data_IF_468492281023
#
_entry.id   IF_468492281023
#
_cell.length_a   1.000
_cell.length_b   1.000
_cell.length_c   1.000
_cell.angle_alpha   90.00
_cell.angle_beta   90.00
_cell.angle_gamma   90.00
#
_symmetry.space_group_name_H-M   'P 1'
#
loop_
_entity.id
_entity.type
_entity.pdbx_description
1 polymer ?
#
# COMPACT_ATOMS: atom_id res chain seq x y z
N UNK A 1 6.05 -11.31 -2.12
CA UNK A 1 4.54 -10.48 -1.60
C UNK A 1 3.71 -11.92 -1.97
N UNK A 2 2.46 -11.84 -1.58
CA UNK A 2 1.88 -12.81 -2.05
C UNK A 2 -0.12 -12.28 -2.72
N UNK A 3 -0.36 -10.58 -1.98
CA UNK A 3 -1.10 -10.10 -2.39
C UNK A 3 -1.17 -8.62 -1.73
N UNK A 4 -1.97 -7.67 -2.65
CA UNK A 4 -2.50 -6.45 -2.11
C UNK A 4 -3.59 -6.12 -2.58
N UNK A 5 -3.91 -5.47 -1.44
CA UNK A 5 -5.15 -4.84 -1.14
C UNK A 5 -5.61 -3.55 -0.23
N UNK A 6 -7.01 -2.96 -0.35
CA UNK A 6 -7.51 -1.88 0.54
C UNK A 6 -6.61 -0.69 -0.06
N UNK A 7 -6.40 -0.89 -1.12
CA UNK A 7 -5.91 0.48 -2.06
C UNK A 7 -6.62 1.67 -2.20
N UNK A 8 -5.79 2.83 -1.17
CA UNK A 8 -7.05 3.85 -1.36
C UNK A 8 -6.01 5.35 -1.77
N UNK A 9 -6.68 5.70 -2.81
CA UNK A 9 -5.49 6.98 -3.32
C UNK A 9 -6.63 8.32 -3.24
N UNK A 10 -6.51 9.60 -2.77
CA UNK A 10 -7.13 10.48 -2.71
C UNK A 10 -5.60 11.74 -3.10
N UNK A 11 -6.59 12.86 -3.11
CA UNK A 11 -5.76 14.20 -3.04
C UNK A 11 -5.61 14.87 -1.74
N UNK A 12 -4.70 15.16 -1.65
CA UNK A 12 -4.11 16.08 -0.07
C UNK A 12 -4.38 17.52 -0.29
N UNK A 13 -4.26 18.02 -1.31
CA UNK A 13 -4.68 19.44 -2.33
C UNK A 13 -4.20 19.15 -4.05
N UNK A 14 -4.64 20.17 -4.61
CA UNK A 14 -4.53 20.01 -6.02
C UNK A 14 -3.17 19.85 -6.50
N UNK A 15 -2.43 19.56 -5.74
CA UNK A 15 -1.10 19.54 -6.47
C UNK A 15 -0.39 18.31 -5.67
N UNK A 16 -0.83 17.41 -4.48
CA UNK A 16 -0.32 16.45 -3.96
C UNK A 16 -1.16 15.42 -3.87
N UNK A 17 -0.57 13.88 -3.82
CA UNK A 17 -1.26 13.05 -3.75
C UNK A 17 -1.11 11.77 -2.56
N UNK A 18 -1.87 11.66 -2.21
CA UNK A 18 -1.59 9.93 -1.14
C UNK A 18 -2.37 9.08 -1.40
N UNK A 19 -2.13 7.85 -0.99
CA UNK A 19 -2.10 6.83 -1.23
C UNK A 19 -1.93 5.95 0.22
N UNK A 20 -2.83 4.93 0.68
CA UNK A 20 -2.78 3.78 1.49
C UNK A 20 -2.75 2.20 0.66
N UNK A 21 -2.38 1.31 1.08
CA UNK A 21 -2.77 0.36 0.74
C UNK A 21 -2.17 -1.08 1.99
N UNK A 22 -2.70 -2.70 1.75
CA UNK A 22 -2.23 -3.06 2.48
C UNK A 22 -1.52 -4.56 1.56
N UNK A 23 -0.45 -5.05 1.86
CA UNK A 23 0.82 -5.86 1.43
C UNK A 23 1.05 -6.96 1.89
N UNK A 24 0.19 -8.07 1.90
CA UNK A 24 0.42 -9.61 2.30
C UNK A 24 2.08 -10.08 2.06
N UNK A 25 2.61 -9.90 3.12
CA UNK A 25 3.93 -10.85 3.17
C UNK A 25 4.55 -11.54 4.08
N UNK A 26 4.08 -13.10 4.01
CA UNK A 26 4.51 -14.36 4.74
C UNK A 26 5.57 -14.15 5.55
N UNK A 27 6.45 -13.87 4.93
CA UNK A 27 8.14 -13.97 5.46
C UNK A 27 8.54 -12.39 5.99
N UNK A 28 8.68 -12.82 7.51
CA UNK A 28 8.81 -12.00 8.69
C UNK A 28 10.57 -11.72 8.23
N UNK A 29 10.51 -10.69 7.79
CA UNK A 29 11.95 -10.06 7.58
C UNK A 29 12.12 -8.54 7.87
N UNK A 30 12.93 -7.74 7.39
CA UNK A 30 12.86 -6.34 7.79
C UNK A 30 12.32 -5.56 6.51
N UNK A 31 11.81 -5.19 6.55
CA UNK A 31 10.66 -3.97 5.45
C UNK A 31 10.88 -3.20 4.96
N UNK A 32 11.84 -2.47 5.96
CA UNK A 32 12.20 -0.68 5.49
C UNK A 32 12.65 -0.61 4.59
N UNK A 33 13.64 -1.32 3.96
CA UNK A 33 14.07 -1.32 2.61
C UNK A 33 13.26 -1.78 1.24
N UNK A 34 11.71 -2.39 1.75
CA UNK A 34 11.23 -2.51 0.58
C UNK A 34 10.29 -1.68 0.53
N UNK A 35 9.75 -1.25 1.90
CA UNK A 35 8.93 0.03 2.10
C UNK A 35 9.51 1.40 1.29
N UNK A 36 10.47 1.82 1.49
CA UNK A 36 11.52 2.54 0.58
C UNK A 36 11.43 2.50 -0.41
N UNK A 37 11.63 1.31 -1.48
CA UNK A 37 11.79 0.94 -2.42
C UNK A 37 10.06 1.75 -3.12
N UNK A 38 9.28 0.89 -2.46
CA UNK A 38 7.70 1.06 -2.71
C UNK A 38 7.69 2.51 -2.95
N UNK A 39 8.03 3.51 -1.75
CA UNK A 39 7.54 5.15 -1.17
C UNK A 39 8.57 5.82 -2.83
N UNK A 40 9.89 5.26 -3.53
CA UNK A 40 10.29 5.99 -4.37
C UNK A 40 9.85 5.94 -5.61
N UNK A 41 9.21 4.43 -5.66
CA UNK A 41 8.55 4.08 -7.40
C UNK A 41 7.53 4.54 -6.98
N UNK A 42 6.54 4.66 -6.53
CA UNK A 42 5.52 5.72 -6.23
C UNK A 42 5.54 7.26 -6.76
N UNK A 43 6.53 7.72 -6.12
CA UNK A 43 6.94 9.17 -6.11
C UNK A 43 7.26 9.45 -7.78
N UNK A 44 8.30 9.01 -8.29
CA UNK A 44 8.78 8.77 -9.19
C UNK A 44 7.96 8.66 -10.74
N UNK A 45 6.87 7.51 -10.47
CA UNK A 45 6.45 7.13 -11.77
C UNK A 45 5.03 7.60 -11.42
N UNK A 46 4.60 8.26 -10.43
CA UNK A 46 2.81 8.26 -10.45
C UNK A 46 3.10 9.81 -9.88
N UNK A 47 4.01 10.55 -9.13
CA UNK A 47 4.30 11.56 -8.49
C UNK A 47 2.94 11.51 -6.90
N UNK A 48 3.01 10.29 -6.27
CA UNK A 48 2.06 10.53 -4.87
C UNK A 48 3.28 10.81 -3.94
N UNK A 49 3.37 11.32 -2.92
CA UNK A 49 4.21 12.03 -2.18
C UNK A 49 4.16 11.83 -0.95
N UNK A 50 2.72 11.37 -0.61
CA UNK A 50 2.37 10.68 0.64
C UNK A 50 1.86 8.83 0.70
N UNK A 51 2.53 8.62 1.17
CA UNK A 51 2.51 6.81 1.00
C UNK A 51 2.25 6.30 2.36
N UNK A 52 1.35 5.55 3.00
CA UNK A 52 1.76 5.00 4.05
C UNK A 52 1.48 3.32 3.70
N UNK A 53 1.67 2.10 3.90
CA UNK A 53 1.98 0.72 3.35
C UNK A 53 2.02 -0.46 5.32
N UNK A 54 0.70 -0.64 5.04
CA UNK A 54 0.62 -1.81 6.28
C UNK A 54 1.21 -3.23 5.78
N UNK A 55 2.04 -3.83 6.46
CA UNK A 55 2.73 -5.27 5.96
C UNK A 55 1.82 -5.95 6.93
N UNK A 56 0.90 -7.04 5.92
CA UNK A 56 0.05 -8.39 6.43
C UNK A 56 0.88 -9.50 6.66
N UNK A 57 1.00 -10.43 7.58
CA UNK A 57 1.75 -11.70 7.06
C UNK A 57 1.02 -12.77 6.75
N UNK A 58 -0.18 -12.67 7.00
CA UNK A 58 -1.85 -13.93 6.58
C UNK A 58 -3.04 -13.15 5.69
N UNK A 59 -3.13 -13.25 4.72
CA UNK A 59 -4.36 -13.12 4.11
C UNK A 59 -5.83 -13.42 4.68
N UNK A 60 -5.73 -13.87 6.08
CA UNK A 60 -6.99 -14.14 6.12
C UNK A 60 -7.77 -13.37 7.51
N UNK A 61 -7.48 -12.31 7.68
CA UNK A 61 -8.18 -11.58 8.83
C UNK A 61 -8.59 -9.89 8.09
N UNK A 62 -8.39 -9.54 6.69
CA UNK A 62 -8.77 -8.26 6.10
C UNK A 62 -9.96 -7.77 6.18
N UNK A 63 -10.67 -7.60 7.48
CA UNK A 63 -12.47 -7.03 7.67
C UNK A 63 -12.96 -6.05 6.89
N UNK A 64 -11.53 -5.11 6.00
CA UNK A 64 -11.33 -3.98 5.27
C UNK A 64 -10.92 -4.48 3.75
N UNK A 65 -11.50 -5.84 3.52
CA UNK A 65 -11.11 -6.01 1.96
C UNK A 65 -12.56 -6.02 1.65
N UNK A 66 -13.20 -4.86 1.39
CA UNK A 66 -14.55 -4.69 0.93
C UNK A 66 -14.90 -5.94 -0.29
N UNK A 67 -15.99 -6.46 -0.32
CA UNK A 67 -16.50 -7.28 -1.31
C UNK A 67 -16.96 -6.01 -2.25
N UNK A 68 -16.20 -6.17 -3.07
CA UNK A 68 -17.09 -5.11 -4.76
C UNK A 68 -15.85 -6.25 -5.86
N UNK A 69 -16.95 -6.35 -6.57
CA UNK A 69 -18.14 -5.97 -7.22
C UNK A 69 -18.89 -7.68 -7.50
N UNK A 70 -20.53 -7.44 -7.66
CA UNK A 70 -21.44 -7.86 -8.28
C UNK A 70 -21.78 -6.77 -9.51
#
# INVERSE_FOLDING_TARGET
MTACHDLHIWAISTRETALTAHLVRPVVENDDGLLRLIQEQLHDRFAIEHTTIQIEREPQHCRQASDDFV
#
